data_IF_484461499532
#
_entry.id   IF_484461499532
#
_cell.length_a   1.000
_cell.length_b   1.000
_cell.length_c   1.000
_cell.angle_alpha   90.00
_cell.angle_beta   90.00
_cell.angle_gamma   90.00
#
_symmetry.space_group_name_H-M   'P 1'
#
loop_
_entity.id
_entity.type
_entity.pdbx_description
1 polymer ?
#
# COMPACT_ATOMS: atom_id res chain seq x y z
N UNK A 1 -34.33 -20.00 -50.08
CA UNK A 1 -32.78 -20.10 -50.74
C UNK A 1 -32.26 -18.54 -50.73
N UNK A 2 -30.88 -18.29 -49.94
CA UNK A 2 -30.51 -19.15 -48.78
C UNK A 2 -29.63 -18.26 -47.61
N UNK A 3 -29.55 -18.79 -46.43
CA UNK A 3 -28.98 -18.37 -45.69
C UNK A 3 -27.75 -19.54 -45.24
N UNK A 4 -26.45 -19.50 -44.98
CA UNK A 4 -26.11 -18.68 -43.82
C UNK A 4 -24.76 -17.17 -43.71
N UNK A 5 -23.77 -16.97 -43.20
CA UNK A 5 -23.09 -17.48 -42.32
C UNK A 5 -22.99 -16.20 -41.00
N UNK A 6 -22.16 -16.22 -40.15
CA UNK A 6 -21.63 -15.39 -38.62
C UNK A 6 -19.98 -15.13 -39.01
N UNK A 7 -19.88 -13.94 -38.66
CA UNK A 7 -18.11 -13.81 -38.54
C UNK A 7 -18.03 -12.19 -37.29
N UNK A 8 -17.83 -12.67 -36.30
CA UNK A 8 -17.36 -11.39 -35.57
C UNK A 8 -16.16 -11.92 -35.26
N UNK A 9 -15.26 -10.80 -35.85
CA UNK A 9 -13.34 -10.85 -35.57
C UNK A 9 -13.09 -10.06 -34.47
N UNK A 10 -12.53 -10.60 -33.28
CA UNK A 10 -12.18 -9.49 -32.18
C UNK A 10 -10.55 -9.44 -31.95
N UNK A 11 -10.29 -8.52 -32.87
CA UNK A 11 -8.58 -8.59 -32.58
C UNK A 11 -7.99 -7.76 -31.38
N UNK A 12 -7.58 -8.82 -30.80
CA UNK A 12 -6.87 -8.06 -29.80
C UNK A 12 -5.69 -7.86 -29.96
N UNK A 13 -5.30 -6.82 -29.41
CA UNK A 13 -4.09 -6.02 -30.00
C UNK A 13 -3.07 -5.74 -28.65
N UNK A 14 -3.24 -6.73 -27.88
CA UNK A 14 -2.44 -6.81 -26.92
C UNK A 14 -0.62 -6.08 -27.36
N UNK A 15 -0.26 -5.35 -27.59
CA UNK A 15 0.82 -4.90 -28.32
C UNK A 15 1.96 -4.76 -27.20
N UNK A 16 2.75 -6.02 -26.54
CA UNK A 16 3.61 -5.80 -26.06
C UNK A 16 4.74 -4.48 -25.96
N UNK A 17 4.83 -3.86 -24.17
CA UNK A 17 5.66 -3.03 -24.14
C UNK A 17 7.11 -3.55 -23.49
N UNK A 18 8.11 -3.75 -23.60
CA UNK A 18 9.40 -3.79 -22.96
C UNK A 18 8.97 -3.00 -21.74
N UNK A 19 8.99 -3.89 -20.14
CA UNK A 19 8.97 -3.22 -19.06
C UNK A 19 10.25 -2.80 -18.82
N UNK A 20 11.10 -1.62 -18.92
CA UNK A 20 12.44 -1.58 -18.60
C UNK A 20 12.49 -1.30 -16.72
N UNK A 21 13.26 -1.65 -16.15
CA UNK A 21 13.18 -1.74 -14.27
C UNK A 21 13.42 -0.27 -14.11
N UNK A 22 12.10 0.28 -13.41
CA UNK A 22 12.44 2.10 -13.49
C UNK A 22 12.85 2.39 -11.56
N UNK A 23 14.18 3.03 -11.90
CA UNK A 23 14.27 3.38 -10.44
C UNK A 23 13.55 4.35 -9.69
N UNK A 24 12.82 3.86 -8.38
CA UNK A 24 12.97 4.97 -6.88
C UNK A 24 13.83 6.29 -7.52
N UNK A 25 12.94 7.50 -6.84
CA UNK A 25 12.82 8.97 -6.85
C UNK A 25 13.29 9.52 -8.09
N UNK A 26 12.33 10.33 -8.89
CA UNK A 26 12.44 11.80 -9.02
C UNK A 26 10.86 12.43 -8.86
N UNK A 27 10.75 13.37 -8.17
CA UNK A 27 9.31 13.90 -8.28
C UNK A 27 8.91 14.72 -9.56
N UNK A 28 7.34 14.87 -9.79
CA UNK A 28 6.85 16.12 -10.16
C UNK A 28 6.79 17.48 -9.34
N UNK A 29 7.42 17.92 -9.23
CA UNK A 29 7.65 19.59 -8.82
C UNK A 29 8.72 20.43 -8.08
N UNK A 30 9.37 20.86 -9.81
CA UNK A 30 10.78 21.73 -9.71
C UNK A 30 10.32 22.16 -10.81
N UNK A 31 10.14 23.98 -10.39
CA UNK A 31 10.68 25.15 -11.23
C UNK A 31 12.07 24.74 -10.89
N UNK A 32 12.54 25.36 -12.35
CA UNK A 32 14.12 25.93 -12.35
C UNK A 32 15.05 24.55 -11.92
N UNK A 33 15.80 24.24 -13.01
CA UNK A 33 17.61 24.13 -12.51
C UNK A 33 18.34 24.92 -13.51
N UNK A 34 19.40 25.79 -12.53
CA UNK A 34 20.19 26.63 -13.42
C UNK A 34 21.65 26.10 -13.62
N UNK A 35 22.58 25.22 -14.87
CA UNK A 35 23.81 25.27 -14.81
C UNK A 35 24.79 24.20 -13.84
N UNK A 36 25.04 23.08 -14.28
CA UNK A 36 26.00 22.48 -15.26
C UNK A 36 27.38 22.83 -13.68
N UNK A 37 28.07 21.50 -13.17
CA UNK A 37 29.27 21.74 -14.40
C UNK A 37 30.26 19.80 -14.96
N UNK A 38 30.51 19.64 -15.62
CA UNK A 38 31.24 18.36 -15.97
C UNK A 38 32.53 18.38 -15.38
N UNK A 39 32.71 17.45 -15.28
CA UNK A 39 34.70 16.94 -14.78
C UNK A 39 34.71 15.69 -14.16
N UNK A 40 35.25 14.58 -14.33
CA UNK A 40 35.69 13.69 -15.17
C UNK A 40 37.05 12.96 -14.87
N UNK A 41 36.49 11.55 -15.83
CA UNK A 41 38.27 10.68 -15.50
C UNK A 41 38.50 9.64 -15.08
N UNK A 42 38.63 8.60 -15.36
CA UNK A 42 38.85 6.54 -15.41
C UNK A 42 38.50 6.18 -14.45
N UNK A 43 39.02 4.97 -14.11
CA UNK A 43 39.23 3.31 -15.30
C UNK A 43 39.27 2.62 -14.78
N UNK A 44 39.04 1.65 -15.92
CA UNK A 44 39.06 0.03 -16.24
C UNK A 44 39.71 -0.49 -15.02
N UNK A 45 38.74 -1.90 -14.42
CA UNK A 45 38.80 -3.16 -14.12
C UNK A 45 38.09 -3.91 -14.24
N UNK A 46 38.33 -5.03 -15.39
CA UNK A 46 37.69 -6.08 -15.28
C UNK A 46 38.00 -7.47 -14.24
N UNK A 47 37.22 -7.80 -13.80
CA UNK A 47 37.19 -9.00 -12.93
C UNK A 47 36.00 -10.14 -12.59
N UNK A 48 36.45 -10.96 -13.64
CA UNK A 48 35.42 -12.21 -12.59
C UNK A 48 34.15 -12.88 -13.10
N UNK A 49 33.47 -13.64 -13.85
CA UNK A 49 33.12 -14.36 -14.60
C UNK A 49 32.51 -15.02 -13.00
N UNK A 50 32.19 -14.99 -11.83
CA UNK A 50 32.15 -15.89 -10.76
C UNK A 50 30.30 -15.80 -10.67
N UNK A 51 30.10 -17.38 -11.44
CA UNK A 51 28.65 -17.56 -11.33
C UNK A 51 28.13 -17.73 -9.83
N UNK A 52 27.30 -16.73 -9.19
CA UNK A 52 26.53 -16.70 -8.06
C UNK A 52 25.81 -18.27 -8.55
N UNK A 53 25.68 -18.97 -7.52
CA UNK A 53 24.95 -20.16 -7.51
C UNK A 53 23.47 -20.14 -7.73
N UNK A 54 22.43 -20.28 -8.26
CA UNK A 54 21.15 -20.19 -8.46
C UNK A 54 20.51 -21.03 -7.48
N UNK A 55 20.94 -20.84 -6.17
CA UNK A 55 19.69 -21.35 -5.13
C UNK A 55 19.41 -20.43 -3.84
N UNK A 56 18.74 -19.69 -4.55
CA UNK A 56 17.76 -18.77 -3.76
C UNK A 56 16.59 -19.08 -4.31
N UNK A 57 16.27 -20.22 -4.85
CA UNK A 57 14.40 -20.19 -5.27
C UNK A 57 13.40 -19.95 -4.13
N UNK A 58 13.66 -18.45 -3.97
CA UNK A 58 12.58 -18.37 -3.30
C UNK A 58 11.58 -17.75 -4.73
N UNK A 59 10.62 -18.96 -5.19
CA UNK A 59 9.43 -18.73 -5.88
C UNK A 59 9.08 -17.03 -5.82
N UNK A 60 9.07 -16.44 -6.80
CA UNK A 60 8.13 -15.22 -6.66
C UNK A 60 7.05 -15.83 -7.08
N UNK A 61 5.94 -15.77 -5.79
CA UNK A 61 4.44 -16.31 -6.18
C UNK A 61 3.82 -15.75 -7.00
N UNK A 62 3.81 -15.47 -8.58
CA UNK A 62 2.97 -15.16 -9.08
C UNK A 62 1.41 -15.13 -8.94
N UNK A 63 1.28 -14.15 -8.61
CA UNK A 63 -0.29 -13.84 -8.42
C UNK A 63 -1.14 -13.74 -6.82
N UNK A 64 -0.02 -13.47 -5.99
CA UNK A 64 -0.26 -12.73 -4.76
C UNK A 64 0.29 -11.38 -4.64
N UNK A 65 -0.81 -10.27 -4.12
CA UNK A 65 -0.14 -9.02 -3.73
C UNK A 65 1.11 -8.96 -2.89
N UNK A 66 2.05 -8.13 -2.97
CA UNK A 66 3.12 -8.07 -1.89
C UNK A 66 2.40 -7.48 -0.66
N UNK A 67 2.67 -8.28 0.52
CA UNK A 67 2.79 -7.65 1.96
C UNK A 67 3.40 -6.12 2.24
N UNK A 68 2.41 -5.48 3.02
CA UNK A 68 2.60 -4.55 3.06
C UNK A 68 2.87 -4.34 4.70
N UNK A 69 3.84 -3.61 5.53
CA UNK A 69 3.61 -3.44 6.84
C UNK A 69 3.09 -2.65 7.48
N UNK A 70 2.07 -3.41 8.96
CA UNK A 70 1.62 -1.89 9.59
C UNK A 70 1.94 -2.32 10.93
N UNK A 71 1.35 -1.89 11.71
CA UNK A 71 0.94 -1.87 12.98
C UNK A 71 -0.02 -2.23 13.87
N UNK A 72 0.24 -3.15 15.39
CA UNK A 72 -0.98 -3.68 15.87
C UNK A 72 -0.18 -3.47 17.32
N UNK A 73 -0.81 -3.47 18.33
CA UNK A 73 -0.30 -3.28 19.85
C UNK A 73 1.21 -3.13 20.33
N UNK A 74 1.64 -2.00 19.35
CA UNK A 74 3.06 -1.56 19.33
C UNK A 74 3.67 -2.89 18.62
N UNK A 75 3.16 -3.89 17.86
CA UNK A 75 4.06 -4.79 17.10
C UNK A 75 4.01 -4.46 15.70
N UNK A 76 5.08 -4.82 14.80
CA UNK A 76 4.69 -4.95 13.28
C UNK A 76 3.86 -6.17 13.03
N UNK A 77 3.11 -5.90 12.32
CA UNK A 77 2.77 -6.73 11.41
C UNK A 77 2.38 -6.92 10.16
N UNK A 78 1.80 -7.87 9.04
CA UNK A 78 1.54 -7.63 7.70
C UNK A 78 0.54 -7.77 6.94
N UNK A 79 0.12 -7.36 5.70
CA UNK A 79 -1.07 -7.27 5.16
C UNK A 79 -1.33 -7.49 4.42
N UNK A 80 -2.40 -6.98 3.17
CA UNK A 80 -2.68 -7.22 1.67
C UNK A 80 -4.13 -6.39 1.46
N UNK A 81 -3.20 -5.34 0.66
CA UNK A 81 -4.70 -4.82 -0.20
C UNK A 81 -5.58 -5.15 -1.27
N UNK A 82 -6.96 -5.77 -0.96
CA UNK A 82 -7.48 -6.78 -2.24
C UNK A 82 -8.69 -6.65 -2.59
N UNK A 83 -9.37 -5.73 -2.18
CA UNK A 83 -10.64 -4.84 -2.44
C UNK A 83 -10.76 -3.34 -2.01
N UNK A 84 -11.59 -2.62 -2.56
CA UNK A 84 -11.63 -1.46 -1.89
C UNK A 84 -13.45 -0.71 -2.56
N UNK A 85 -14.03 0.17 -1.32
CA UNK A 85 -15.55 0.19 -1.61
C UNK A 85 -15.37 1.89 -2.68
N UNK A 86 -13.79 2.28 -2.95
CA UNK A 86 -13.94 3.37 -3.75
C UNK A 86 -13.15 3.10 -4.94
N UNK A 87 -13.39 3.79 -5.55
CA UNK A 87 -12.39 4.23 -7.43
C UNK A 87 -11.25 4.28 -7.22
N UNK A 88 -11.24 5.99 -6.54
CA UNK A 88 -10.09 6.55 -6.75
C UNK A 88 -8.88 5.63 -5.35
N UNK A 89 -9.55 5.39 -3.98
CA UNK A 89 -8.38 4.35 -3.86
C UNK A 89 -8.13 3.41 -4.07
N UNK A 90 -9.47 2.45 -5.02
CA UNK A 90 -8.53 0.61 -5.48
C UNK A 90 -7.67 1.58 -6.46
N UNK A 91 -7.57 2.37 -7.72
CA UNK A 91 -6.73 2.53 -8.77
C UNK A 91 -4.90 3.27 -7.41
N UNK A 92 -5.48 3.81 -6.86
CA UNK A 92 -4.12 4.68 -5.64
C UNK A 92 -3.28 3.53 -5.28
N UNK A 93 -4.09 2.63 -4.92
CA UNK A 93 -3.64 1.31 -4.22
C UNK A 93 -2.93 0.34 -5.20
N UNK A 94 -3.61 0.07 -6.29
CA UNK A 94 -3.09 -1.06 -7.42
C UNK A 94 -1.82 -0.18 -7.96
N UNK A 95 -1.35 0.98 -8.07
CA UNK A 95 0.11 1.72 -8.54
C UNK A 95 0.65 1.69 -7.77
N UNK A 96 0.34 2.01 -6.09
CA UNK A 96 1.31 2.27 -5.33
C UNK A 96 2.08 1.06 -4.83
N UNK A 97 0.93 -0.26 -4.89
CA UNK A 97 1.90 -1.83 -4.80
C UNK A 97 1.76 -2.93 -6.18
N UNK A 98 2.53 -1.94 -7.39
CA UNK A 98 1.80 -2.96 -8.86
C UNK A 98 1.68 -4.10 -8.87
N UNK A 99 -0.07 -3.91 -8.20
CA UNK A 99 -0.33 -5.03 -7.85
C UNK A 99 -2.26 -5.10 -7.77
N UNK A 100 -2.81 -5.45 -8.43
CA UNK A 100 -4.41 -5.14 -8.40
C UNK A 100 -5.28 -5.05 -7.04
N UNK A 101 -6.06 -3.48 -6.85
CA UNK A 101 -6.87 -3.49 -5.80
C UNK A 101 -8.25 -3.47 -6.32
N UNK A 102 -9.36 -4.64 -6.04
CA UNK A 102 -10.49 -4.24 -7.24
C UNK A 102 -11.47 -3.42 -6.70
N UNK A 103 -11.89 -2.80 -7.46
CA UNK A 103 -12.87 -1.87 -7.10
C UNK A 103 -14.39 -2.44 -6.73
N UNK A 104 -14.86 -2.77 -5.25
CA UNK A 104 -16.01 -3.20 -5.12
C UNK A 104 -17.32 -2.35 -4.42
N UNK A 105 -18.18 -1.96 -5.07
CA UNK A 105 -18.61 -0.31 -4.57
C UNK A 105 -19.46 -0.46 -3.07
N UNK A 106 -20.21 -2.04 -3.17
CA UNK A 106 -21.26 -2.69 -2.51
C UNK A 106 -20.15 -3.01 -0.67
N UNK A 107 -19.39 -2.58 -0.89
CA UNK A 107 -18.62 -2.83 0.53
C UNK A 107 -18.54 -1.75 1.62
N UNK A 108 -18.94 -0.42 0.73
CA UNK A 108 -19.50 0.69 1.60
C UNK A 108 -20.60 0.47 1.91
N UNK A 109 -21.70 -0.65 1.63
CA UNK A 109 -23.28 -0.71 1.54
C UNK A 109 -23.01 -1.47 3.03
N UNK A 110 -21.84 -2.25 3.22
CA UNK A 110 -21.80 -3.62 4.33
C UNK A 110 -21.98 -2.68 6.03
N UNK A 111 -22.61 -3.19 6.77
CA UNK A 111 -23.03 -2.67 8.32
C UNK A 111 -21.89 -2.38 8.87
N UNK A 112 -21.65 -1.37 9.57
CA UNK A 112 -20.58 -1.19 10.27
C UNK A 112 -20.27 -2.12 11.28
N UNK A 113 -21.08 -2.80 12.24
CA UNK A 113 -20.45 -3.45 13.15
C UNK A 113 -19.52 -5.05 12.45
N UNK A 114 -19.32 -5.29 11.07
CA UNK A 114 -18.37 -5.94 10.44
C UNK A 114 -17.44 -5.39 9.83
N UNK A 115 -17.05 -4.19 10.72
CA UNK A 115 -15.85 -3.44 10.07
C UNK A 115 -15.01 -3.01 11.41
N UNK A 116 -13.62 -3.44 11.46
CA UNK A 116 -12.76 -3.12 12.37
C UNK A 116 -11.88 -1.52 11.75
N UNK A 117 -11.54 -0.32 12.70
CA UNK A 117 -10.83 0.93 12.07
C UNK A 117 -9.40 0.50 12.03
N UNK A 118 -8.97 0.88 10.19
CA UNK A 118 -7.80 0.87 10.37
C UNK A 118 -7.11 2.60 10.48
N UNK A 119 -6.40 2.85 11.14
CA UNK A 119 -6.21 4.41 11.22
C UNK A 119 -4.85 4.69 10.08
N UNK A 120 -5.43 5.76 8.99
CA UNK A 120 -4.31 6.02 8.09
C UNK A 120 -3.94 7.29 7.97
N UNK A 121 -2.62 8.03 7.99
CA UNK A 121 -2.04 8.73 8.32
C UNK A 121 -2.09 9.56 7.53
N UNK A 122 -2.21 11.03 7.76
CA UNK A 122 -2.43 12.05 6.14
C UNK A 122 -1.35 13.15 6.30
N UNK A 123 -0.93 13.47 6.95
CA UNK A 123 0.38 14.39 7.55
C UNK A 123 0.87 13.25 9.04
N UNK A 124 1.84 14.27 9.42
CA UNK A 124 3.11 13.66 10.22
C UNK A 124 4.71 13.20 10.52
N UNK A 125 4.58 12.13 10.87
CA UNK A 125 6.32 11.41 10.88
C UNK A 125 6.17 10.89 9.07
N UNK A 126 7.04 11.29 8.06
CA UNK A 126 7.22 10.90 7.15
C UNK A 126 8.74 10.08 7.29
N UNK A 127 8.90 8.56 7.30
CA UNK A 127 9.66 7.45 7.98
C UNK A 127 10.36 6.72 6.78
N UNK A 128 12.06 7.02 6.61
CA UNK A 128 12.97 6.73 5.42
C UNK A 128 12.47 4.79 5.38
N UNK A 129 11.78 4.30 5.53
CA UNK A 129 11.50 2.71 5.70
C UNK A 129 9.56 2.72 4.95
N UNK A 130 8.83 2.00 5.98
CA UNK A 130 7.66 1.63 5.02
C UNK A 130 6.85 2.66 5.44
N UNK A 131 6.01 3.48 4.71
CA UNK A 131 4.90 4.30 4.93
C UNK A 131 3.67 3.62 4.43
N UNK A 132 3.05 4.33 5.42
CA UNK A 132 1.55 4.07 4.75
C UNK A 132 1.48 5.03 3.24
N UNK A 133 -0.60 5.06 2.83
CA UNK A 133 -0.64 5.24 1.10
C UNK A 133 -0.61 6.65 1.38
N UNK A 134 0.02 7.61 2.26
CA UNK A 134 0.09 9.06 1.90
C UNK A 134 1.50 9.37 2.38
N UNK A 135 2.47 8.31 2.33
CA UNK A 135 3.98 8.72 2.35
C UNK A 135 4.28 8.58 4.22
N UNK A 136 3.26 8.71 4.99
CA UNK A 136 3.57 8.94 6.42
C UNK A 136 3.46 7.69 7.33
N UNK A 137 4.14 7.55 8.26
CA UNK A 137 3.92 6.35 9.29
C UNK A 137 2.79 5.41 8.77
N UNK A 138 3.39 3.54 8.99
CA UNK A 138 2.67 2.70 8.80
C UNK A 138 1.34 2.80 9.28
N UNK A 139 0.10 2.65 8.61
CA UNK A 139 -0.99 2.47 9.18
C UNK A 139 -1.27 1.14 10.46
N UNK A 140 -2.36 1.66 11.16
CA UNK A 140 -2.35 1.22 12.75
C UNK A 140 -3.86 0.40 12.80
N UNK A 141 -4.15 -0.79 13.21
CA UNK A 141 -4.52 -1.76 12.90
C UNK A 141 -5.31 -1.87 14.74
N UNK A 142 -6.77 -2.05 14.24
CA UNK A 142 -7.45 -2.27 16.10
C UNK A 142 -7.81 -3.89 16.30
N UNK A 143 -7.49 -4.58 15.39
CA UNK A 143 -7.58 -5.96 15.54
C UNK A 143 -6.54 -7.02 14.42
N UNK A 144 -6.33 -8.35 15.16
CA UNK A 144 -5.26 -9.11 14.37
C UNK A 144 -6.40 -10.34 14.38
N UNK A 145 -5.88 -11.62 13.39
CA UNK A 145 -6.64 -12.74 13.18
C UNK A 145 -6.25 -13.22 14.61
N UNK A 146 -7.52 -13.89 15.80
CA UNK A 146 -6.83 -14.04 17.09
C UNK A 146 -7.78 -13.38 17.96
N UNK A 147 -8.03 -12.20 17.09
CA UNK A 147 -9.25 -11.11 18.43
C UNK A 147 -10.09 -11.38 18.19
N UNK A 148 -11.10 -11.51 19.26
CA UNK A 148 -12.93 -11.52 19.16
C UNK A 148 -13.40 -10.33 18.07
N UNK A 149 -12.52 -9.53 17.71
CA UNK A 149 -13.02 -8.35 17.04
C UNK A 149 -12.31 -8.15 15.53
N UNK A 150 -11.83 -9.91 15.09
CA UNK A 150 -11.30 -9.31 13.73
C UNK A 150 -12.20 -9.69 12.85
N UNK A 151 -11.69 -8.42 11.79
CA UNK A 151 -12.63 -8.93 10.69
C UNK A 151 -11.48 -8.35 9.52
N UNK A 152 -11.25 -8.65 7.93
CA UNK A 152 -10.48 -8.10 7.22
C UNK A 152 -11.51 -6.74 6.67
N UNK A 153 -12.58 -6.39 6.72
CA UNK A 153 -13.37 -5.45 6.60
C UNK A 153 -12.53 -4.29 7.01
N UNK A 154 -11.77 -3.18 6.73
CA UNK A 154 -11.54 -2.16 7.27
C UNK A 154 -12.29 -1.10 7.08
N UNK A 155 -12.79 -0.04 8.00
CA UNK A 155 -13.08 1.30 7.74
C UNK A 155 -11.88 2.24 7.94
N UNK A 156 -11.80 3.04 6.92
CA UNK A 156 -10.39 4.02 6.99
C UNK A 156 -10.86 4.98 7.60
N UNK A 157 -9.51 5.57 8.74
CA UNK A 157 -9.86 6.43 9.36
C UNK A 157 -8.78 7.38 9.08
N UNK A 158 -9.04 8.36 8.60
CA UNK A 158 -7.54 9.66 8.32
C UNK A 158 -7.35 10.13 9.45
N UNK A 159 -6.40 10.17 9.79
CA UNK A 159 -5.32 10.76 11.57
C UNK A 159 -4.84 12.13 10.72
N UNK A 160 -5.04 12.86 10.98
CA UNK A 160 -4.45 14.01 10.99
C UNK A 160 -3.87 15.04 12.00
N UNK A 161 -2.62 14.99 12.32
CA UNK A 161 -2.16 15.74 13.51
C UNK A 161 -2.35 17.01 13.31
N UNK A 162 -2.75 17.74 14.74
CA UNK A 162 -2.99 18.87 14.79
C UNK A 162 -1.80 20.14 14.50
N UNK A 163 -1.71 21.35 14.07
CA UNK A 163 -0.80 22.38 14.05
C UNK A 163 -0.27 22.34 15.36
N UNK A 164 -0.98 22.32 16.06
CA UNK A 164 -0.35 22.69 17.94
C UNK A 164 0.66 21.28 18.28
N UNK A 165 0.38 20.38 17.79
CA UNK A 165 1.20 19.43 18.56
C UNK A 165 2.28 18.50 17.37
N UNK A 166 2.99 18.01 18.53
CA UNK A 166 4.17 17.90 18.06
C UNK A 166 4.35 16.12 17.12
N UNK A 167 4.36 15.78 16.20
CA UNK A 167 4.03 14.08 15.70
C UNK A 167 5.14 13.31 16.31
N UNK A 168 4.39 12.10 16.56
CA UNK A 168 4.98 10.94 16.98
C UNK A 168 4.96 9.63 16.39
N UNK A 169 5.15 8.89 16.09
CA UNK A 169 4.80 7.39 15.33
C UNK A 169 3.75 6.82 16.79
N UNK A 170 2.70 5.97 16.19
CA UNK A 170 1.44 5.76 16.87
C UNK A 170 1.21 4.37 16.12
N UNK A 171 1.53 3.54 16.73
CA UNK A 171 1.47 2.08 16.96
C UNK A 171 0.64 1.06 17.71
N UNK A 172 -0.81 1.79 18.10
CA UNK A 172 -1.39 0.89 18.64
C UNK A 172 -3.09 1.86 18.58
N UNK A 173 -4.22 1.40 18.36
CA UNK A 173 -5.03 2.19 18.68
C UNK A 173 -5.38 2.23 19.52
N UNK A 174 -4.98 2.33 20.97
CA UNK A 174 -5.15 2.78 22.35
C UNK A 174 -4.58 4.10 21.79
N UNK A 175 -3.11 4.05 21.46
CA UNK A 175 -2.28 5.27 21.29
C UNK A 175 -3.05 6.27 20.09
N UNK A 176 -3.56 5.61 19.32
CA UNK A 176 -4.36 6.39 18.63
C UNK A 176 -5.80 7.29 19.49
N UNK A 177 -5.98 5.86 20.11
CA UNK A 177 -7.31 7.00 20.59
C UNK A 177 -7.18 7.81 22.17
N UNK A 178 -5.75 8.03 22.36
CA UNK A 178 -5.30 8.55 23.75
C UNK A 178 -4.46 10.08 22.80
N UNK A 179 -3.60 9.98 21.52
CA UNK A 179 -3.98 11.03 21.25
C UNK A 179 -5.00 11.94 20.40
N UNK A 180 -6.26 11.51 20.07
CA UNK A 180 -7.62 12.34 19.75
C UNK A 180 -7.64 12.67 20.84
N UNK A 181 -8.06 11.58 22.37
CA UNK A 181 -8.41 12.00 23.35
C UNK A 181 -7.74 13.50 23.92
N UNK A 182 -6.90 13.62 23.72
CA UNK A 182 -5.91 14.45 24.16
C UNK A 182 -5.66 15.84 23.17
N UNK A 183 -6.75 16.00 21.54
CA UNK A 183 -6.60 16.67 21.04
C UNK A 183 -5.38 17.30 20.02
N UNK A 184 -4.19 16.02 19.96
CA UNK A 184 -3.31 15.99 19.43
C UNK A 184 -3.66 15.44 17.79
N UNK A 185 -4.73 14.48 17.31
CA UNK A 185 -4.72 14.61 16.14
C UNK A 185 -6.43 14.75 15.86
N UNK A 186 -6.52 15.01 14.86
CA UNK A 186 -8.51 14.63 14.33
C UNK A 186 -8.15 13.41 13.55
N UNK A 187 -9.18 12.73 13.85
CA UNK A 187 -9.78 11.64 12.90
C UNK A 187 -11.10 11.75 11.98
N UNK A 188 -10.81 11.49 11.06
CA UNK A 188 -12.35 11.58 9.87
C UNK A 188 -12.47 10.25 9.17
N UNK A 189 -13.82 9.80 8.98
CA UNK A 189 -14.41 8.67 8.54
C UNK A 189 -14.85 8.95 7.33
N UNK A 190 -14.39 8.67 5.87
CA UNK A 190 -14.74 9.55 4.43
C UNK A 190 -15.68 8.54 4.30
N UNK A 191 -15.97 7.16 4.90
CA UNK A 191 -16.91 6.03 4.67
C UNK A 191 -16.38 4.63 3.58
N UNK A 192 -15.11 4.82 3.60
CA UNK A 192 -14.33 3.90 2.66
C UNK A 192 -14.14 2.84 3.52
N UNK A 193 -14.20 1.67 2.91
CA UNK A 193 -14.27 0.18 3.34
C UNK A 193 -13.27 -0.40 1.91
N UNK A 194 -12.33 -1.25 3.24
CA UNK A 194 -11.40 -1.77 2.28
C UNK A 194 -11.00 -3.11 3.20
N UNK A 195 -11.02 -4.52 2.23
CA UNK A 195 -11.05 -5.47 2.49
C UNK A 195 -9.19 -5.59 2.62
N UNK A 196 -8.64 -5.90 4.19
CA UNK A 196 -7.22 -5.64 4.75
C UNK A 196 -6.65 -6.96 4.98
N UNK A 197 -6.71 -8.19 4.98
CA UNK A 197 -6.26 -9.19 5.24
C UNK A 197 -4.96 -9.44 5.90
N UNK A 198 -4.86 -9.35 7.13
CA UNK A 198 -3.64 -9.80 7.74
C UNK A 198 -2.61 -10.96 7.47
N UNK A 199 -1.87 -10.89 6.99
CA UNK A 199 -1.51 -12.49 6.57
C UNK A 199 -0.07 -12.60 7.73
N UNK A 200 0.67 -12.06 8.91
CA UNK A 200 1.63 -12.16 9.31
C UNK A 200 1.28 -11.00 10.50
N UNK A 201 1.24 -12.05 11.79
CA UNK A 201 1.01 -10.68 13.17
C UNK A 201 1.71 -12.05 14.16
N UNK A 202 1.67 -11.29 15.59
CA UNK A 202 2.61 -11.67 16.70
C UNK A 202 2.20 -13.38 17.29
N UNK A 203 1.23 -13.67 16.29
CA UNK A 203 0.68 -15.33 17.10
C UNK A 203 0.72 -16.12 15.81
N UNK A 204 0.58 -15.62 14.41
CA UNK A 204 0.61 -16.43 13.42
C UNK A 204 0.54 -16.13 11.93
N UNK A 205 1.04 -16.73 10.84
CA UNK A 205 0.95 -16.30 9.75
C UNK A 205 -0.48 -17.19 8.96
N UNK A 206 -0.23 -16.58 7.52
CA UNK A 206 -0.96 -17.97 6.28
C UNK A 206 -0.19 -17.86 5.06
#
# INVERSE_FOLDING_TARGET
MSTPTSGTEHDDHSADRPRTPWSWWTPWLTALVAAALVIGGGSYAIYGLGAVPASMSGAMHEGMPPPVTGYYADEPIRFLHTEASDAEVADLLTDMMDSPVVHVPALADTPDPLHGPVYVFINGIEPDGAAGPFGFQPDVFASVPGDDAYTPLRSVHLVEWRPSAEPRTLTSADAVAAAERAGEVAITEPGIVVTMPVVDWPDGQR
#
